data_IF_849585164719
#
_entry.id   IF_849585164719
#
_cell.length_a   1.000
_cell.length_b   1.000
_cell.length_c   1.000
_cell.angle_alpha   90.00
_cell.angle_beta   90.00
_cell.angle_gamma   90.00
#
_symmetry.space_group_name_H-M   'P 1'
#
loop_
_entity.id
_entity.type
_entity.pdbx_description
1 polymer ?
#
# COMPACT_ATOMS: atom_id res chain seq x y z
N UNK A 1 3.10 -25.10 -10.14
CA UNK A 1 1.70 -25.17 -10.59
C UNK A 1 0.95 -24.40 -10.15
N UNK A 2 0.72 -23.96 -11.51
CA UNK A 2 -0.84 -22.90 -12.08
C UNK A 2 -1.89 -23.35 -11.82
N UNK A 3 -2.53 -22.31 -11.00
CA UNK A 3 -3.95 -23.08 -10.64
C UNK A 3 -4.54 -22.70 -11.82
N UNK A 4 -5.70 -23.26 -12.52
CA UNK A 4 -6.32 -22.79 -13.82
C UNK A 4 -7.71 -23.01 -13.90
N UNK A 5 -8.43 -22.26 -13.80
CA UNK A 5 -9.84 -22.49 -14.47
C UNK A 5 -10.32 -20.82 -13.52
N UNK A 6 -11.67 -19.92 -14.62
CA UNK A 6 -12.39 -19.59 -13.90
C UNK A 6 -13.87 -20.64 -14.28
N UNK A 7 -14.81 -20.23 -13.74
CA UNK A 7 -15.97 -21.44 -13.93
C UNK A 7 -16.83 -20.81 -15.36
N UNK A 8 -16.85 -21.33 -16.53
CA UNK A 8 -17.49 -20.59 -17.28
C UNK A 8 -18.91 -20.29 -17.23
N UNK A 9 -19.75 -20.53 -16.20
CA UNK A 9 -20.75 -19.76 -16.13
C UNK A 9 -20.63 -18.37 -15.07
N UNK A 10 -19.69 -17.92 -14.52
CA UNK A 10 -19.61 -16.60 -14.04
C UNK A 10 -18.69 -15.97 -15.23
N UNK A 11 -18.18 -16.24 -16.15
CA UNK A 11 -18.02 -16.44 -17.58
C UNK A 11 -19.07 -15.29 -18.34
N UNK A 12 -19.98 -16.19 -18.60
CA UNK A 12 -21.43 -16.38 -19.61
C UNK A 12 -21.99 -15.49 -18.78
N UNK A 13 -22.14 -15.22 -17.15
CA UNK A 13 -22.63 -13.54 -16.44
C UNK A 13 -22.57 -12.34 -16.66
N UNK A 14 -20.73 -12.43 -16.90
CA UNK A 14 -20.39 -11.14 -16.51
C UNK A 14 -20.42 -10.04 -17.82
N UNK A 15 -21.09 -8.93 -17.22
CA UNK A 15 -21.49 -7.97 -18.33
C UNK A 15 -19.97 -6.58 -18.84
N UNK A 16 -18.86 -7.38 -18.54
CA UNK A 16 -17.81 -6.68 -18.78
C UNK A 16 -16.92 -7.81 -19.98
N UNK A 17 -17.55 -8.89 -20.34
CA UNK A 17 -16.75 -9.90 -21.58
C UNK A 17 -16.00 -9.14 -22.59
N UNK A 18 -16.84 -8.20 -23.05
CA UNK A 18 -16.26 -7.33 -24.24
C UNK A 18 -14.60 -6.87 -24.15
N UNK A 19 -14.35 -6.74 -23.16
CA UNK A 19 -12.99 -5.94 -22.20
C UNK A 19 -12.42 -6.91 -21.61
N UNK A 20 -12.60 -8.15 -21.26
CA UNK A 20 -12.18 -8.77 -20.50
C UNK A 20 -11.02 -9.69 -21.22
N UNK A 21 -10.06 -9.60 -20.24
CA UNK A 21 -9.02 -10.06 -20.80
C UNK A 21 -8.58 -11.64 -20.51
N UNK A 22 -9.72 -12.22 -19.92
CA UNK A 22 -9.42 -13.29 -20.29
C UNK A 22 -10.44 -14.60 -21.01
N UNK A 23 -11.38 -13.64 -21.39
CA UNK A 23 -12.29 -14.14 -22.30
C UNK A 23 -11.49 -13.85 -23.78
N UNK A 24 -10.50 -13.30 -24.23
CA UNK A 24 -9.69 -13.81 -25.36
C UNK A 24 -8.92 -15.05 -25.48
N UNK A 25 -8.42 -15.90 -24.49
CA UNK A 25 -8.22 -17.09 -24.87
C UNK A 25 -9.43 -17.66 -24.97
N UNK A 26 -8.66 -19.18 -25.78
CA UNK A 26 -9.65 -20.08 -26.45
C UNK A 26 -9.82 -20.73 -25.33
N UNK A 27 -9.39 -21.15 -24.42
CA UNK A 27 -10.06 -22.00 -22.89
C UNK A 27 -10.50 -21.85 -21.63
N UNK A 28 -10.54 -20.20 -21.81
CA UNK A 28 -11.13 -19.13 -20.46
C UNK A 28 -10.29 -19.78 -19.22
N UNK A 29 -8.92 -19.05 -19.50
CA UNK A 29 -7.94 -19.95 -18.38
C UNK A 29 -7.22 -18.17 -17.96
N UNK A 30 -7.36 -18.56 -16.29
CA UNK A 30 -6.60 -17.34 -15.78
C UNK A 30 -5.36 -18.21 -14.95
N UNK A 31 -4.14 -17.83 -15.80
CA UNK A 31 -2.84 -18.85 -15.27
C UNK A 31 -1.94 -17.68 -14.18
N UNK A 32 -2.37 -17.92 -12.56
CA UNK A 32 -1.58 -17.33 -11.97
C UNK A 32 -0.82 -18.67 -10.94
N UNK A 33 0.37 -18.11 -10.89
CA UNK A 33 1.34 -18.89 -9.63
C UNK A 33 0.20 -18.74 -8.59
N UNK A 34 1.00 -19.46 -7.38
CA UNK A 34 0.06 -19.94 -5.90
C UNK A 34 0.77 -18.54 -5.41
N UNK A 35 1.86 -18.13 -5.83
CA UNK A 35 2.14 -16.69 -4.93
C UNK A 35 1.54 -15.70 -5.58
N UNK A 36 0.95 -14.92 -6.79
CA UNK A 36 -0.01 -14.37 -7.18
C UNK A 36 -1.28 -14.45 -6.74
N UNK A 37 -1.67 -15.73 -6.49
CA UNK A 37 -2.80 -15.92 -5.66
C UNK A 37 -2.79 -15.41 -4.62
N UNK A 38 -1.94 -15.94 -3.54
CA UNK A 38 -1.69 -15.72 -2.06
C UNK A 38 -1.97 -14.15 -2.21
N UNK A 39 -0.74 -13.24 -2.63
CA UNK A 39 -0.89 -12.24 -2.97
C UNK A 39 -2.19 -11.34 -3.11
N UNK A 40 -2.80 -11.64 -4.15
CA UNK A 40 -4.62 -11.26 -4.60
C UNK A 40 -5.38 -11.23 -3.57
N UNK A 41 -5.17 -12.29 -2.86
CA UNK A 41 -6.41 -12.84 -1.29
C UNK A 41 -5.65 -11.73 -0.52
N UNK A 42 -4.62 -11.58 0.15
CA UNK A 42 -3.75 -10.46 0.93
C UNK A 42 -4.39 -9.40 0.79
N UNK A 43 -4.32 -8.66 -0.64
CA UNK A 43 -4.81 -7.32 -1.35
C UNK A 43 -6.33 -7.43 -0.82
N UNK A 44 -6.96 -7.68 -1.04
CA UNK A 44 -8.49 -8.43 -1.04
C UNK A 44 -8.55 -7.91 1.08
N UNK A 45 -7.55 -8.60 1.20
CA UNK A 45 -8.09 -8.42 2.93
C UNK A 45 -7.44 -7.25 3.62
N UNK A 46 -6.37 -7.06 3.03
CA UNK A 46 -5.55 -5.59 3.33
C UNK A 46 -6.89 -4.32 2.56
N UNK A 47 -7.51 -4.35 1.35
CA UNK A 47 -8.50 -3.57 1.45
C UNK A 47 -9.95 -3.51 2.37
N UNK A 48 -10.54 -4.72 3.17
CA UNK A 48 -11.33 -4.14 4.25
C UNK A 48 -11.44 -3.10 5.02
N UNK A 49 -12.44 -3.27 5.32
CA UNK A 49 -12.70 -2.14 6.40
C UNK A 49 -12.17 -1.73 7.96
N UNK A 50 -12.28 -3.50 8.10
CA UNK A 50 -11.46 -3.71 9.59
C UNK A 50 -9.97 -3.76 9.51
N UNK A 51 -9.66 -4.48 8.22
CA UNK A 51 -8.05 -3.94 8.15
C UNK A 51 -7.44 -2.71 8.05
N UNK A 52 -8.27 -1.05 7.42
CA UNK A 52 -8.19 -0.39 7.66
C UNK A 52 -8.48 0.55 9.05
N UNK A 53 -8.87 0.04 9.74
CA UNK A 53 -9.17 0.70 11.07
C UNK A 53 -8.30 0.04 11.67
N UNK A 54 -8.39 -1.34 11.64
CA UNK A 54 -7.02 -1.75 12.55
C UNK A 54 -5.30 -1.73 12.71
N UNK A 55 -4.47 -1.19 11.38
CA UNK A 55 -3.68 -0.84 10.65
C UNK A 55 -3.58 0.45 10.72
N UNK A 56 -4.51 1.88 10.57
CA UNK A 56 -5.10 3.25 10.73
C UNK A 56 -4.42 3.71 10.98
N UNK A 57 -3.67 3.41 12.59
CA UNK A 57 -2.50 4.22 13.23
C UNK A 57 -0.93 4.05 12.52
N UNK A 58 -0.64 2.56 12.02
CA UNK A 58 0.46 2.50 11.95
C UNK A 58 0.86 3.32 9.96
N UNK A 59 -0.23 2.65 9.63
CA UNK A 59 0.07 3.77 8.20
C UNK A 59 0.02 4.98 8.46
N UNK A 60 -0.50 5.65 9.68
CA UNK A 60 -0.31 7.38 9.49
C UNK A 60 1.31 7.19 10.15
N UNK A 61 1.76 6.39 10.84
CA UNK A 61 3.22 6.99 11.42
C UNK A 61 4.39 6.32 10.25
N UNK A 62 3.87 5.39 9.37
CA UNK A 62 4.90 5.34 8.36
C UNK A 62 4.82 6.51 7.08
N UNK A 63 3.17 6.71 7.37
CA UNK A 63 3.42 8.14 6.08
C UNK A 63 3.90 9.24 6.61
N UNK A 64 4.09 9.42 7.71
CA UNK A 64 4.31 10.51 8.58
C UNK A 64 6.13 10.30 8.34
N UNK A 65 6.57 9.58 8.94
CA UNK A 65 8.17 9.04 9.01
C UNK A 65 8.61 9.41 7.18
N UNK A 66 8.08 8.64 6.41
CA UNK A 66 8.21 9.08 4.80
C UNK A 66 8.71 10.64 4.57
N UNK A 67 7.32 10.89 4.80
CA UNK A 67 7.40 13.07 4.75
C UNK A 67 8.60 13.34 5.68
N UNK A 68 9.15 13.19 6.35
CA UNK A 68 9.76 13.89 7.52
C UNK A 68 11.60 12.96 7.08
N UNK A 69 11.38 12.17 6.08
CA UNK A 69 12.61 11.87 5.47
C UNK A 69 12.93 12.47 4.32
N UNK A 70 11.86 12.45 4.21
CA UNK A 70 11.78 13.81 2.20
C UNK A 70 11.86 14.68 2.37
N UNK A 71 11.17 15.05 3.07
CA UNK A 71 10.52 16.84 3.03
C UNK A 71 11.96 16.82 4.35
N UNK A 72 11.81 17.42 5.83
CA UNK A 72 12.62 17.36 6.90
C UNK A 72 14.13 16.82 6.83
N UNK A 73 14.15 16.06 5.73
CA UNK A 73 15.84 15.22 5.14
C UNK A 73 15.65 14.48 7.00
N UNK A 74 15.21 13.69 7.47
CA UNK A 74 15.66 13.05 8.46
C UNK A 74 16.83 11.71 7.90
N UNK A 75 16.84 11.29 6.69
CA UNK A 75 17.62 10.45 6.33
C UNK A 75 19.10 10.86 6.64
N UNK A 76 19.36 12.02 6.34
CA UNK A 76 20.75 12.37 6.29
C UNK A 76 20.88 13.64 7.57
N UNK A 77 20.89 13.10 8.82
CA UNK A 77 21.51 14.77 9.90
C UNK A 77 23.16 15.11 9.84
N UNK A 78 22.86 16.34 10.19
CA UNK A 78 24.90 16.90 9.75
C UNK A 78 24.81 16.85 11.48
N UNK A 79 24.79 15.84 12.26
CA UNK A 79 25.14 15.90 13.75
C UNK A 79 25.33 15.05 14.18
N UNK A 80 26.53 15.04 15.66
CA UNK A 80 27.13 14.14 15.96
C UNK A 80 26.04 13.48 17.47
N UNK A 81 26.40 12.84 18.30
CA UNK A 81 25.66 12.01 19.69
C UNK A 81 24.39 11.85 19.47
N UNK A 82 23.94 10.88 20.58
CA UNK A 82 22.34 10.67 20.35
C UNK A 82 21.24 11.61 20.96
N UNK A 83 22.17 12.63 22.03
CA UNK A 83 21.20 13.88 22.41
C UNK A 83 20.80 14.76 21.39
N UNK A 84 22.01 15.28 20.41
CA UNK A 84 22.25 16.05 19.31
C UNK A 84 21.07 15.65 18.19
N UNK A 85 21.15 14.14 18.12
CA UNK A 85 20.55 13.47 17.11
C UNK A 85 18.99 13.72 17.44
N UNK A 86 18.34 13.56 19.04
CA UNK A 86 17.15 13.73 19.36
C UNK A 86 16.68 14.72 19.29
N UNK A 87 17.16 15.94 19.51
CA UNK A 87 16.82 17.51 19.72
C UNK A 87 16.78 17.68 18.09
N UNK A 88 17.26 17.71 16.65
CA UNK A 88 17.25 17.69 15.76
C UNK A 88 16.13 16.92 15.26
N UNK A 89 15.95 15.84 15.51
CA UNK A 89 15.04 15.04 14.98
C UNK A 89 13.28 15.64 15.83
N UNK A 90 13.67 16.09 17.13
CA UNK A 90 11.87 16.89 17.49
C UNK A 90 12.01 17.84 17.18
N UNK A 91 13.29 19.29 16.78
CA UNK A 91 12.78 20.29 16.05
C UNK A 91 12.31 20.15 14.94
N UNK A 92 12.90 19.22 13.96
CA UNK A 92 12.23 18.60 12.46
C UNK A 92 11.00 18.18 12.81
N UNK A 93 10.58 17.51 13.16
CA UNK A 93 8.82 16.59 13.64
C UNK A 93 8.09 18.07 13.93
N UNK A 94 8.66 19.25 15.09
CA UNK A 94 7.45 20.34 14.99
C UNK A 94 7.30 21.02 14.02
N UNK A 95 8.48 21.27 13.45
CA UNK A 95 8.43 22.36 12.17
C UNK A 95 7.54 21.65 11.04
N UNK A 96 7.62 20.09 11.07
CA UNK A 96 6.08 19.64 10.58
C UNK A 96 5.18 19.59 10.73
N UNK A 97 5.02 19.65 11.85
CA UNK A 97 3.64 20.18 12.51
C UNK A 97 2.98 21.56 11.95
N UNK A 98 4.09 22.43 12.43
CA UNK A 98 3.65 24.11 12.04
C UNK A 98 3.42 23.81 10.71
N UNK A 99 3.97 23.30 9.73
CA UNK A 99 3.55 23.38 8.23
C UNK A 99 2.48 22.83 7.87
N UNK A 100 1.95 21.57 8.69
CA UNK A 100 0.42 21.10 8.22
C UNK A 100 -0.38 21.60 9.28
N UNK A 101 -0.66 22.58 10.10
CA UNK A 101 -1.34 23.63 10.73
C UNK A 101 -1.27 24.68 9.74
N UNK A 102 -0.78 24.86 8.77
CA UNK A 102 -0.83 26.08 7.66
C UNK A 102 -1.54 25.47 6.48
N UNK A 103 -1.46 24.04 6.13
CA UNK A 103 -1.87 23.57 5.35
C UNK A 103 -3.41 23.36 5.52
N UNK A 104 -4.15 23.29 6.99
CA UNK A 104 -5.32 22.93 7.11
C UNK A 104 -6.30 23.92 7.15
#
# INVERSE_FOLDING_TARGET
MSCRSIDPAIFAACDHREYCCVGLDADHQLDYTPKQRRLSQRRVAEESDEFREKYRWRAGIEALNAKLKRVMKLGRLRVRWLARVRYAVNLKALGWNILQAIRA
#
